data_IF_045796756444
#
_entry.id   IF_045796756444
#
_cell.length_a   1.000
_cell.length_b   1.000
_cell.length_c   1.000
_cell.angle_alpha   90.00
_cell.angle_beta   90.00
_cell.angle_gamma   90.00
#
_symmetry.space_group_name_H-M   'P 1'
#
loop_
_entity.id
_entity.type
_entity.pdbx_description
1 polymer ?
#
# COMPACT_ATOMS: atom_id res chain seq x y z
N UNK A 1 1.47 -5.63 27.34
CA UNK A 1 1.45 -5.66 25.70
C UNK A 1 0.09 -3.71 25.31
N UNK A 2 0.78 -2.97 24.84
CA UNK A 2 0.40 -2.37 24.95
C UNK A 2 -0.51 -2.38 23.48
N UNK A 3 -1.63 -2.37 23.56
CA UNK A 3 -2.53 -2.58 22.26
C UNK A 3 -2.19 -1.05 21.31
N UNK A 4 -2.46 -1.12 19.85
CA UNK A 4 -2.12 0.32 18.97
C UNK A 4 -3.56 0.94 19.18
N UNK A 5 -4.33 0.72 20.06
CA UNK A 5 -5.56 1.70 20.60
C UNK A 5 -5.80 2.83 21.25
N UNK A 6 -4.26 2.73 22.66
CA UNK A 6 -4.27 3.12 23.59
C UNK A 6 -3.67 4.32 23.15
N UNK A 7 -3.49 5.18 21.72
CA UNK A 7 -2.89 6.22 21.23
C UNK A 7 -3.86 7.26 21.12
N UNK A 8 -4.90 8.13 22.12
CA UNK A 8 -5.79 9.22 21.92
C UNK A 8 -5.20 9.82 20.78
N UNK A 9 -5.58 10.66 19.64
CA UNK A 9 -4.88 11.13 18.40
C UNK A 9 -4.63 10.36 17.31
N UNK A 10 -4.36 8.86 17.48
CA UNK A 10 -4.13 8.42 15.94
C UNK A 10 -4.39 8.89 14.41
N UNK A 11 -5.48 9.80 14.26
CA UNK A 11 -6.17 10.37 13.43
C UNK A 11 -5.32 11.30 13.20
N UNK A 12 -4.67 11.76 13.78
CA UNK A 12 -3.67 12.76 13.25
C UNK A 12 -2.34 12.91 12.60
N UNK A 13 -2.11 11.57 12.39
CA UNK A 13 -1.29 10.51 11.65
C UNK A 13 -1.97 10.06 10.16
N UNK A 14 -2.96 10.75 9.63
CA UNK A 14 -3.68 10.28 8.48
C UNK A 14 -4.14 11.82 7.96
N UNK A 15 -2.83 11.93 7.06
CA UNK A 15 -2.83 13.39 6.41
C UNK A 15 -3.44 12.91 5.05
N UNK A 16 -4.64 12.40 5.19
CA UNK A 16 -5.93 12.29 3.94
C UNK A 16 -6.51 13.05 4.31
N UNK A 17 -6.92 14.11 3.48
CA UNK A 17 -8.03 15.33 3.78
C UNK A 17 -9.26 14.48 3.07
N UNK A 18 -9.35 13.58 2.17
CA UNK A 18 -10.50 12.56 1.85
C UNK A 18 -10.67 11.45 2.33
N UNK A 19 -11.83 11.97 3.18
CA UNK A 19 -12.72 10.56 3.99
C UNK A 19 -13.05 9.79 3.05
N UNK A 20 -13.33 9.58 1.61
CA UNK A 20 -13.11 8.66 1.02
C UNK A 20 -11.99 7.55 0.67
N UNK A 21 -11.01 8.18 0.44
CA UNK A 21 -9.64 7.71 -0.17
C UNK A 21 -9.46 6.86 1.67
N UNK A 22 -9.59 7.44 2.55
CA UNK A 22 -9.49 6.88 4.12
C UNK A 22 -10.32 5.85 4.21
N UNK A 23 -11.61 5.70 3.83
CA UNK A 23 -12.52 4.56 4.10
C UNK A 23 -12.31 3.61 3.16
N UNK A 24 -11.98 3.32 1.90
CA UNK A 24 -11.15 2.71 0.80
C UNK A 24 -10.06 2.02 0.87
N UNK A 25 -8.97 2.62 1.45
CA UNK A 25 -7.75 1.82 2.03
C UNK A 25 -8.29 1.17 3.35
N UNK A 26 -8.94 1.91 4.13
CA UNK A 26 -9.29 0.66 5.64
C UNK A 26 -10.32 -0.25 4.88
N UNK A 27 -11.51 -0.60 4.12
CA UNK A 27 -12.26 -1.50 3.80
C UNK A 27 -11.08 -2.35 2.56
N UNK A 28 -10.43 -2.01 2.11
CA UNK A 28 -9.34 -2.71 1.24
C UNK A 28 -8.13 -4.02 2.44
N UNK A 29 -7.54 -2.88 3.52
CA UNK A 29 -7.10 -3.63 4.39
C UNK A 29 -7.89 -4.64 5.61
N UNK A 30 -8.97 -4.22 5.45
CA UNK A 30 -9.87 -5.20 6.30
C UNK A 30 -10.10 -6.76 5.36
N UNK A 31 -10.32 -6.77 4.30
CA UNK A 31 -10.10 -7.16 3.19
C UNK A 31 -8.53 -8.40 3.58
N UNK A 32 -7.87 -7.31 3.03
CA UNK A 32 -6.27 -8.08 3.19
C UNK A 32 -6.20 -8.83 4.06
N UNK A 33 -6.40 -8.39 5.68
CA UNK A 33 -6.09 -9.53 6.57
C UNK A 33 -6.81 -10.44 7.03
N UNK A 34 -7.96 -10.35 5.93
CA UNK A 34 -9.01 -11.60 6.12
C UNK A 34 -8.10 -12.98 5.40
N UNK A 35 -8.26 -12.27 3.96
CA UNK A 35 -7.78 -13.13 2.85
C UNK A 35 -6.01 -13.82 2.89
N UNK A 36 -5.32 -12.81 3.45
CA UNK A 36 -3.98 -12.86 3.49
C UNK A 36 -3.14 -13.10 5.07
N UNK A 37 -2.00 -13.73 5.01
CA UNK A 37 -1.43 -14.27 6.37
C UNK A 37 -0.30 -13.51 6.06
N UNK A 38 0.01 -12.44 7.16
CA UNK A 38 1.09 -11.77 7.70
C UNK A 38 1.86 -11.95 8.71
N UNK A 39 3.08 -12.59 8.34
CA UNK A 39 4.31 -13.23 9.29
C UNK A 39 4.61 -12.16 10.01
N UNK A 40 4.52 -11.14 9.79
CA UNK A 40 5.39 -9.86 10.22
C UNK A 40 4.55 -8.72 10.24
N UNK A 41 4.49 -7.52 10.76
CA UNK A 41 3.22 -6.28 10.42
C UNK A 41 3.92 -5.22 9.43
N UNK A 42 3.12 -4.92 8.37
CA UNK A 42 3.90 -4.43 7.76
C UNK A 42 2.62 -2.76 7.54
N UNK A 43 3.14 -1.59 8.47
CA UNK A 43 2.46 -0.41 8.28
C UNK A 43 2.54 0.11 7.14
N UNK A 44 1.50 0.31 6.66
CA UNK A 44 1.07 1.23 5.39
C UNK A 44 0.64 2.96 5.25
N UNK A 45 1.61 3.51 4.75
CA UNK A 45 1.43 5.20 5.38
C UNK A 45 0.62 5.96 3.91
N UNK A 46 -0.83 6.14 4.07
CA UNK A 46 -0.98 6.84 2.94
C UNK A 46 -0.77 8.52 2.78
N UNK A 47 -0.31 9.51 1.96
CA UNK A 47 0.14 10.50 2.24
C UNK A 47 -0.80 11.22 0.97
N UNK A 48 -0.50 13.01 1.59
CA UNK A 48 -1.47 13.58 0.91
C UNK A 48 -0.23 14.64 -0.29
N UNK A 49 0.36 13.99 -0.59
CA UNK A 49 1.45 14.11 -2.42
C UNK A 49 1.19 13.42 -3.52
N UNK A 50 1.52 14.03 -4.54
CA UNK A 50 0.78 13.92 -5.73
C UNK A 50 1.59 12.52 -6.35
N UNK A 51 3.28 12.88 -5.46
CA UNK A 51 4.64 11.67 -6.05
C UNK A 51 5.08 12.21 -4.94
N UNK A 52 5.48 10.27 -4.28
CA UNK A 52 6.96 10.18 -3.02
C UNK A 52 8.16 10.39 -4.27
N UNK A 53 9.40 10.94 -3.25
CA UNK A 53 10.35 10.92 -3.67
C UNK A 53 11.22 9.43 -3.15
N UNK A 54 11.51 8.43 -4.12
CA UNK A 54 11.84 7.68 -3.99
C UNK A 54 14.01 7.59 -3.14
N UNK A 55 14.68 6.55 -3.11
CA UNK A 55 15.74 7.04 -2.37
C UNK A 55 16.33 7.22 -3.46
N UNK A 56 16.58 7.31 -4.67
CA UNK A 56 16.85 7.30 -5.90
C UNK A 56 16.82 8.71 -6.41
N UNK A 57 15.64 9.20 -5.67
CA UNK A 57 15.35 10.66 -6.01
C UNK A 57 14.17 10.43 -7.44
N UNK A 58 13.47 9.00 -7.75
CA UNK A 58 12.73 9.22 -8.79
C UNK A 58 11.12 9.29 -7.54
N UNK A 59 10.43 10.21 -9.09
CA UNK A 59 8.92 10.39 -8.52
C UNK A 59 8.07 9.41 -8.75
N UNK A 60 7.64 8.60 -7.63
CA UNK A 60 6.68 6.79 -7.74
C UNK A 60 5.73 7.39 -7.09
N UNK A 61 4.77 6.54 -7.08
CA UNK A 61 4.01 6.89 -6.47
C UNK A 61 3.51 5.93 -5.04
N UNK A 62 4.07 4.98 -5.09
CA UNK A 62 4.56 3.89 -3.98
C UNK A 62 5.83 3.34 -3.46
N UNK A 63 6.21 3.14 -2.72
CA UNK A 63 7.50 2.68 -2.19
C UNK A 63 7.33 1.54 -1.09
N UNK A 64 7.75 0.56 -1.25
CA UNK A 64 8.50 -0.67 0.03
C UNK A 64 9.43 -0.23 0.35
N UNK A 65 9.33 -0.14 1.95
CA UNK A 65 10.81 -0.29 2.15
C UNK A 65 11.18 -1.73 3.34
N UNK A 66 12.01 -2.19 3.97
CA UNK A 66 12.48 -3.22 4.51
C UNK A 66 14.05 -3.29 5.14
N UNK A 67 14.49 -4.20 6.35
CA UNK A 67 15.62 -4.40 6.48
C UNK A 67 16.01 -5.63 5.88
N UNK A 68 16.99 -5.75 5.12
CA UNK A 68 17.70 -6.93 4.78
C UNK A 68 18.39 -7.70 6.07
N UNK A 69 18.03 -9.26 5.91
CA UNK A 69 18.19 -9.90 6.32
C UNK A 69 17.44 -9.44 7.77
N UNK A 70 16.59 -8.88 8.13
CA UNK A 70 16.22 -8.25 9.83
C UNK A 70 14.98 -7.86 10.04
N UNK A 71 14.39 -9.13 10.56
CA UNK A 71 12.66 -9.45 10.35
C UNK A 71 12.44 -8.84 11.34
N UNK A 72 13.29 -8.27 12.61
CA UNK A 72 12.68 -7.98 14.14
C UNK A 72 12.64 -6.50 13.61
N UNK A 73 12.77 -5.45 12.45
CA UNK A 73 12.46 -4.76 11.58
C UNK A 73 11.44 -4.38 11.27
N UNK A 74 10.21 -3.99 11.38
CA UNK A 74 8.99 -3.59 10.75
C UNK A 74 9.34 -3.20 9.38
N UNK A 75 8.92 -3.57 8.51
CA UNK A 75 8.77 -2.91 7.62
C UNK A 75 7.92 -2.32 6.92
N UNK A 76 7.71 -1.24 6.11
CA UNK A 76 6.45 -0.31 5.41
C UNK A 76 6.43 -0.12 3.96
N UNK A 77 5.25 0.57 3.82
CA UNK A 77 4.09 0.87 2.23
C UNK A 77 4.59 2.20 2.56
N UNK A 78 4.71 2.95 1.60
CA UNK A 78 4.14 4.33 1.47
C UNK A 78 3.51 4.37 0.18
N UNK A 79 2.41 5.23 0.23
CA UNK A 79 1.43 5.32 -0.74
C UNK A 79 1.28 7.19 -1.06
N UNK A 80 1.35 7.80 -2.62
CA UNK A 80 1.00 9.06 -2.71
C UNK A 80 -1.08 8.85 -3.15
N UNK A 81 -1.24 9.70 -2.46
CA UNK A 81 -3.08 10.05 -2.16
C UNK A 81 -3.31 11.20 -2.92
N UNK A 82 -2.15 12.29 -3.17
CA UNK A 82 -2.43 13.89 -3.40
C UNK A 82 -2.96 13.84 -5.06
N UNK A 83 -3.17 13.22 -5.68
CA UNK A 83 -3.54 12.98 -7.13
C UNK A 83 -5.25 12.60 -6.89
N UNK A 84 -5.60 12.33 -5.97
CA UNK A 84 -7.06 11.82 -5.89
C UNK A 84 -7.88 12.65 -6.97
N UNK A 85 -8.01 13.91 -6.79
CA UNK A 85 -8.98 14.60 -7.09
C UNK A 85 -9.08 14.75 -8.71
N UNK A 86 -7.41 15.07 -9.27
CA UNK A 86 -7.40 15.03 -10.66
C UNK A 86 -7.80 13.54 -11.21
N UNK A 87 -7.60 12.32 -10.76
CA UNK A 87 -7.54 10.88 -10.99
C UNK A 87 -9.12 11.24 -11.25
N UNK A 88 -10.32 11.74 -10.36
CA UNK A 88 -11.80 11.31 -9.59
C UNK A 88 -12.24 12.33 -10.89
N UNK A 89 -11.70 13.40 -11.51
CA UNK A 89 -12.57 14.32 -12.47
C UNK A 89 -11.76 13.75 -14.15
N UNK A 90 -10.54 12.88 -14.16
CA UNK A 90 -10.51 12.20 -15.52
C UNK A 90 -10.88 10.91 -15.37
N UNK A 91 -11.03 9.86 -14.56
CA UNK A 91 -11.40 8.93 -15.03
C UNK A 91 -12.68 7.84 -13.83
N UNK A 92 -13.51 8.91 -13.02
CA UNK A 92 -14.21 8.75 -12.50
C UNK A 92 -13.88 8.20 -10.67
N UNK A 93 -14.86 8.34 -9.86
CA UNK A 93 -14.57 8.15 -8.54
C UNK A 93 -13.47 6.76 -8.20
N UNK A 94 -14.54 5.39 -9.19
CA UNK A 94 -14.16 4.15 -8.49
C UNK A 94 -12.70 3.88 -9.19
N UNK A 95 -12.63 4.29 -10.34
CA UNK A 95 -11.33 4.39 -11.10
C UNK A 95 -9.97 5.17 -10.29
N UNK A 96 -10.31 6.09 -9.67
CA UNK A 96 -9.59 6.86 -8.88
C UNK A 96 -8.92 6.29 -7.77
N UNK A 97 -10.05 5.66 -6.87
CA UNK A 97 -9.76 4.50 -5.70
C UNK A 97 -8.83 3.37 -6.20
N UNK A 98 -9.00 3.15 -7.29
CA UNK A 98 -8.78 1.07 -7.65
C UNK A 98 -7.10 2.11 -7.89
N UNK A 99 -6.70 3.04 -8.82
CA UNK A 99 -5.44 3.21 -8.74
C UNK A 99 -4.75 3.39 -7.31
N UNK A 100 -5.44 4.05 -6.09
CA UNK A 100 -4.47 3.87 -5.08
C UNK A 100 -4.41 2.47 -4.42
N UNK A 101 -5.89 1.58 -4.43
CA UNK A 101 -5.31 0.31 -3.74
C UNK A 101 -4.72 -0.20 -4.69
N UNK A 102 -4.48 -0.08 -5.89
CA UNK A 102 -3.28 -1.10 -6.63
C UNK A 102 -1.67 -0.60 -6.48
N UNK A 103 -2.09 0.41 -6.46
CA UNK A 103 -0.41 0.90 -5.93
C UNK A 103 -0.05 0.10 -4.29
N UNK A 104 -1.11 0.23 -3.39
CA UNK A 104 -0.96 -0.28 -2.02
C UNK A 104 -0.98 -2.13 -2.26
N UNK A 105 -1.40 -2.72 -3.24
CA UNK A 105 -1.66 -4.25 -3.67
C UNK A 105 -0.06 -4.50 -4.57
N UNK A 106 0.70 -3.73 -5.18
CA UNK A 106 1.73 -3.83 -6.17
C UNK A 106 2.92 -3.64 -4.69
N UNK A 107 2.92 -2.92 -4.09
CA UNK A 107 4.23 -2.43 -2.63
C UNK A 107 3.91 -3.63 -1.99
N UNK A 108 2.51 -4.13 -1.56
CA UNK A 108 2.44 -5.54 -0.88
C UNK A 108 2.78 -6.76 -1.44
N UNK A 109 3.08 -7.07 -2.61
CA UNK A 109 3.19 -7.97 -3.33
C UNK A 109 4.74 -7.98 -3.30
N UNK A 110 6.13 -6.68 -3.17
CA UNK A 110 7.18 -6.32 -2.68
C UNK A 110 7.60 -7.02 -1.56
N UNK A 111 6.41 -6.57 -0.61
CA UNK A 111 6.68 -7.40 0.69
C UNK A 111 6.30 -9.00 0.94
N UNK A 112 5.45 -9.45 0.29
CA UNK A 112 5.78 -10.89 -0.08
C UNK A 112 7.17 -11.60 -0.54
N UNK A 113 7.19 -11.12 -1.98
CA UNK A 113 8.49 -11.27 -2.58
C UNK A 113 9.75 -11.44 -1.23
N UNK A 114 9.52 -10.48 -0.25
CA UNK A 114 10.73 -9.92 0.73
C UNK A 114 10.63 -11.20 1.61
N UNK A 115 8.93 -11.58 2.46
CA UNK A 115 8.82 -12.33 3.51
C UNK A 115 9.60 -13.41 3.05
N UNK A 116 8.95 -14.11 1.55
CA UNK A 116 9.31 -15.32 0.85
C UNK A 116 10.49 -15.46 0.49
N UNK A 117 11.67 -14.26 0.87
CA UNK A 117 12.99 -14.86 0.31
C UNK A 117 12.86 -14.86 -1.39
N UNK A 118 12.22 -14.41 -2.07
CA UNK A 118 11.71 -14.86 -3.52
C UNK A 118 13.41 -15.07 -4.79
N UNK A 119 14.02 -14.91 -5.45
CA UNK A 119 14.87 -14.83 -6.07
C UNK A 119 14.59 -14.62 -7.42
N UNK A 120 14.25 -13.17 -7.45
CA UNK A 120 13.93 -12.65 -9.00
C UNK A 120 15.11 -11.63 -9.11
N UNK A 121 14.76 -11.69 -11.20
CA UNK A 121 15.79 -10.33 -11.45
C UNK A 121 14.43 -9.24 -11.03
N UNK A 122 15.44 -8.27 -11.18
CA UNK A 122 14.80 -6.39 -10.58
C UNK A 122 13.34 -6.64 -11.68
N UNK A 123 13.20 -6.87 -13.12
CA UNK A 123 12.14 -6.76 -13.96
C UNK A 123 11.13 -8.09 -13.45
N UNK A 124 11.75 -9.43 -13.08
CA UNK A 124 10.79 -10.11 -12.57
C UNK A 124 9.99 -9.45 -11.60
N UNK A 125 10.79 -9.12 -10.29
CA UNK A 125 10.26 -8.88 -8.97
C UNK A 125 9.08 -7.80 -9.50
N UNK A 126 9.18 -6.51 -10.51
CA UNK A 126 7.79 -5.80 -11.31
C UNK A 126 6.55 -5.89 -11.77
N UNK A 127 7.66 -7.17 -12.61
CA UNK A 127 6.37 -7.71 -13.95
C UNK A 127 5.31 -8.61 -12.39
N UNK A 128 6.27 -9.29 -11.82
CA UNK A 128 5.41 -10.22 -10.43
C UNK A 128 4.26 -9.32 -9.44
N UNK A 129 4.50 -8.15 -8.88
CA UNK A 129 3.86 -7.21 -8.40
C UNK A 129 3.07 -6.72 -9.36
N UNK A 130 2.95 -6.39 -10.20
CA UNK A 130 1.82 -5.66 -11.45
C UNK A 130 0.99 -6.79 -11.47
N UNK A 131 1.70 -8.18 -11.96
CA UNK A 131 0.09 -9.24 -11.76
C UNK A 131 -0.53 -9.37 -10.67
N UNK A 132 0.31 -9.63 -9.50
CA UNK A 132 -0.29 -9.89 -8.45
C UNK A 132 -1.19 -8.95 -7.68
N UNK A 133 -0.80 -7.73 -7.96
CA UNK A 133 -1.70 -6.40 -7.84
C UNK A 133 -3.06 -6.78 -8.44
N UNK A 134 -2.86 -6.38 -9.70
CA UNK A 134 -4.42 -7.04 -10.22
C UNK A 134 -5.19 -8.36 -9.48
N UNK A 135 -4.33 -9.81 -9.41
CA UNK A 135 -5.16 -10.31 -8.73
C UNK A 135 -6.22 -10.18 -7.47
N UNK A 136 -5.23 -9.73 -6.24
CA UNK A 136 -5.86 -8.93 -5.27
C UNK A 136 -6.72 -7.70 -5.41
N UNK A 137 -6.82 -7.38 -6.28
CA UNK A 137 -8.05 -5.94 -7.26
C UNK A 137 -8.94 -6.84 -7.13
N UNK A 138 -9.25 -7.85 -8.19
CA UNK A 138 -10.06 -8.55 -8.52
C UNK A 138 -10.63 -9.91 -7.59
N UNK A 139 -9.78 -10.18 -6.62
CA UNK A 139 -10.37 -10.97 -5.80
C UNK A 139 -11.37 -9.87 -4.31
N UNK A 140 -10.66 -8.81 -4.19
CA UNK A 140 -11.41 -7.42 -3.33
C UNK A 140 -12.65 -7.56 -4.48
N UNK A 141 -12.52 -7.32 -5.64
CA UNK A 141 -13.97 -6.27 -6.39
C UNK A 141 -14.96 -7.55 -6.09
N UNK A 142 -14.85 -8.79 -5.71
CA UNK A 142 -15.75 -10.30 -5.69
C UNK A 142 -16.41 -10.26 -4.10
N UNK A 143 -15.54 -9.14 -3.25
CA UNK A 143 -16.26 -9.27 -2.04
C UNK A 143 -17.44 -8.41 -1.79
#
# INVERSE_FOLDING_TARGET
MWHIWTIDDWEKNIDLTDSEVRRACKEFAVFLRREYFFPIRVVVYIKNVKKLIAMDGDKVYGTFWSMYDDYNIEPHIRVAAGDYMDLCHKWGKDSALTAILSTIAHELTHYFQWINALKLTPIGQERQATNYARYILDEYAET
#
